data_IF_334034165782
#
_entry.id   IF_334034165782
#
_cell.length_a   1.000
_cell.length_b   1.000
_cell.length_c   1.000
_cell.angle_alpha   90.00
_cell.angle_beta   90.00
_cell.angle_gamma   90.00
#
_symmetry.space_group_name_H-M   'P 1'
#
loop_
_entity.id
_entity.type
_entity.pdbx_description
1 polymer ?
#
# COMPACT_ATOMS: atom_id res chain seq x y z
N UNK A 1 38.82 3.03 -10.04
CA UNK A 1 38.07 2.64 -10.85
C UNK A 1 36.24 3.11 -10.55
N UNK A 2 35.68 3.52 -11.45
CA UNK A 2 34.15 3.85 -11.05
C UNK A 2 33.29 2.70 -11.40
N UNK A 3 32.62 2.44 -10.12
CA UNK A 3 31.19 1.66 -10.70
C UNK A 3 30.23 2.25 -11.16
N UNK A 4 30.11 0.97 -12.53
CA UNK A 4 29.27 1.82 -13.73
C UNK A 4 27.66 0.43 -13.30
N UNK A 5 27.84 -0.50 -12.59
CA UNK A 5 26.65 -1.03 -11.90
C UNK A 5 26.83 -2.01 -11.10
N UNK A 6 25.35 -2.13 -10.60
CA UNK A 6 25.03 -3.46 -9.11
C UNK A 6 23.94 -3.92 -9.08
N UNK A 7 24.28 -4.90 -8.13
CA UNK A 7 23.13 -5.81 -8.49
C UNK A 7 22.00 -5.81 -7.05
N UNK A 8 20.57 -5.41 -7.00
CA UNK A 8 19.83 -5.33 -6.27
C UNK A 8 18.78 -6.93 -5.83
N UNK A 9 19.20 -7.12 -5.17
CA UNK A 9 18.50 -8.22 -4.59
C UNK A 9 17.10 -7.85 -3.55
N UNK A 10 16.04 -8.44 -4.21
CA UNK A 10 14.69 -8.40 -3.34
C UNK A 10 14.64 -6.76 -3.01
N UNK A 11 14.35 -5.92 -3.85
CA UNK A 11 14.12 -4.56 -4.15
C UNK A 11 12.88 -4.18 -3.02
N UNK A 12 12.71 -3.38 -2.45
CA UNK A 12 11.46 -2.57 -1.98
C UNK A 12 11.02 -1.37 -2.43
N UNK A 13 10.13 -1.56 -2.90
CA UNK A 13 9.22 0.38 -2.80
C UNK A 13 8.80 0.97 -1.28
N UNK A 14 9.62 1.59 -1.18
CA UNK A 14 9.25 2.31 0.17
C UNK A 14 7.56 3.19 0.08
N UNK A 15 7.60 3.44 -1.09
CA UNK A 15 6.35 4.65 -1.22
C UNK A 15 5.66 4.40 -2.52
N UNK A 16 4.25 3.41 -2.72
CA UNK A 16 3.70 3.00 -3.28
C UNK A 16 2.17 3.04 -3.94
N UNK A 17 1.65 3.88 -4.91
CA UNK A 17 0.22 4.66 -5.06
C UNK A 17 0.04 3.00 -6.17
N UNK A 18 -1.09 2.02 -5.44
CA UNK A 18 -1.54 1.00 -6.84
C UNK A 18 -2.72 1.41 -7.58
N UNK A 19 -3.05 2.46 -6.61
CA UNK A 19 -4.71 2.72 -7.31
C UNK A 19 -5.86 1.72 -6.86
N UNK A 20 -6.83 1.28 -7.84
CA UNK A 20 -7.71 0.29 -7.27
C UNK A 20 -8.28 0.11 -8.92
N UNK A 21 -9.38 -1.05 -8.74
CA UNK A 21 -9.77 -1.12 -9.90
C UNK A 21 -9.24 -1.74 -11.24
N UNK A 22 -9.28 -1.24 -12.31
CA UNK A 22 -8.91 -1.62 -13.67
C UNK A 22 -7.49 -0.94 -13.48
N UNK A 23 -7.49 0.14 -12.83
CA UNK A 23 -5.93 0.94 -12.73
C UNK A 23 -5.02 -0.22 -12.42
N UNK A 24 -5.53 -0.65 -11.15
CA UNK A 24 -4.32 -1.92 -10.09
C UNK A 24 -4.21 -2.60 -11.11
N UNK A 25 -5.31 -3.53 -11.77
CA UNK A 25 -4.94 -4.66 -12.72
C UNK A 25 -3.79 -4.19 -13.60
N UNK A 26 -3.53 -3.28 -13.90
CA UNK A 26 -2.56 -2.52 -15.07
C UNK A 26 -1.51 -2.51 -14.58
N UNK A 27 -1.56 -1.30 -13.49
CA UNK A 27 -0.33 -1.30 -12.73
C UNK A 27 0.34 -2.32 -11.80
N UNK A 28 -0.24 -2.53 -10.98
CA UNK A 28 0.42 -3.61 -10.26
C UNK A 28 1.33 -4.51 -10.81
N UNK A 29 1.25 -5.33 -12.03
CA UNK A 29 2.26 -6.19 -12.21
C UNK A 29 3.56 -5.33 -12.72
N UNK A 30 3.21 -3.98 -12.86
CA UNK A 30 4.74 -3.10 -13.32
C UNK A 30 5.43 -3.34 -12.38
N UNK A 31 5.12 -3.49 -10.77
CA UNK A 31 5.64 -3.31 -9.54
C UNK A 31 6.45 -4.83 -9.25
N UNK A 32 4.99 -5.40 -8.95
CA UNK A 32 5.22 -6.81 -8.84
C UNK A 32 6.09 -7.86 -9.71
N UNK A 33 6.27 -7.77 -10.97
CA UNK A 33 7.54 -8.44 -11.45
C UNK A 33 8.70 -8.07 -11.37
N UNK A 34 9.02 -6.52 -10.75
CA UNK A 34 10.69 -6.55 -10.26
C UNK A 34 10.91 -6.54 -8.91
N UNK A 35 9.73 -5.84 -8.02
CA UNK A 35 9.92 -5.32 -6.67
C UNK A 35 9.86 -7.10 -5.71
N UNK A 36 10.37 -7.46 -4.51
CA UNK A 36 10.03 -8.17 -3.61
C UNK A 36 8.75 -7.92 -3.35
N UNK A 37 8.55 -6.60 -2.44
CA UNK A 37 7.55 -6.24 -2.32
C UNK A 37 7.58 -4.43 -2.00
N UNK A 38 6.62 -4.15 -1.75
CA UNK A 38 6.07 -2.64 -1.51
C UNK A 38 5.31 -1.95 -0.17
N UNK A 39 5.58 -0.62 0.32
CA UNK A 39 4.62 -0.01 1.53
C UNK A 39 3.75 0.40 0.47
N UNK A 40 2.15 0.40 0.78
CA UNK A 40 1.56 0.51 0.08
C UNK A 40 0.23 1.37 0.34
N UNK A 41 0.36 2.86 -0.01
CA UNK A 41 -0.44 3.76 -0.03
C UNK A 41 -1.75 3.95 0.29
N UNK A 42 -2.77 3.95 1.60
CA UNK A 42 -4.23 4.02 1.28
C UNK A 42 -4.90 4.79 1.00
N UNK A 43 -4.36 5.95 -0.30
CA UNK A 43 -4.70 6.92 -0.92
C UNK A 43 -5.91 6.54 -1.50
N UNK A 44 -6.64 5.69 -1.70
CA UNK A 44 -8.27 5.51 -2.52
C UNK A 44 -9.11 5.99 -2.32
N UNK A 45 -10.60 5.93 -3.29
CA UNK A 45 -11.82 6.72 -3.04
C UNK A 45 -12.87 6.02 -2.51
N UNK A 46 -12.97 5.78 -1.54
CA UNK A 46 -12.55 6.43 -0.07
C UNK A 46 -11.50 5.77 0.28
N UNK A 47 -10.90 6.78 1.05
CA UNK A 47 -9.41 6.03 1.27
C UNK A 47 -9.61 4.94 2.29
N UNK A 48 -8.40 3.83 2.76
CA UNK A 48 -8.34 2.45 3.61
C UNK A 48 -8.78 3.04 4.98
N UNK A 49 -10.31 3.12 5.71
CA UNK A 49 -9.96 3.63 7.16
C UNK A 49 -10.38 2.26 7.84
N UNK A 50 -10.83 0.82 7.03
CA UNK A 50 -11.68 0.05 8.24
C UNK A 50 -10.99 -1.01 7.62
N UNK A 51 -11.11 -2.07 8.62
CA UNK A 51 -10.76 -3.21 8.68
C UNK A 51 -11.02 -3.78 7.24
N UNK A 52 -12.42 -4.06 7.06
CA UNK A 52 -12.73 -4.41 5.95
C UNK A 52 -12.08 -3.85 4.58
N UNK A 53 -11.92 -3.29 4.68
CA UNK A 53 -11.51 -2.21 3.29
C UNK A 53 -10.34 -2.36 3.12
N UNK A 54 -9.32 -2.36 4.47
CA UNK A 54 -8.24 -3.19 4.56
C UNK A 54 -7.97 -4.50 3.73
N UNK A 55 -8.67 -5.20 4.19
CA UNK A 55 -8.46 -6.80 3.81
C UNK A 55 -8.90 -6.90 2.38
N UNK A 56 -10.06 -6.52 2.18
CA UNK A 56 -10.66 -6.15 0.57
C UNK A 56 -9.78 -5.94 -0.35
N UNK A 57 -9.02 -4.85 0.22
CA UNK A 57 -7.57 -4.10 -1.12
C UNK A 57 -6.47 -5.36 -0.79
N UNK A 58 -6.39 -5.93 -0.11
CA UNK A 58 -5.03 -6.74 -0.01
C UNK A 58 -5.96 -8.08 -0.88
N UNK A 59 -6.78 -8.32 -0.60
CA UNK A 59 -7.39 -9.52 -1.80
C UNK A 59 -7.51 -8.84 -2.71
N UNK A 60 -7.20 -7.52 -3.74
CA UNK A 60 -7.44 -7.36 -4.54
C UNK A 60 -6.29 -7.13 -5.56
N UNK A 61 -5.16 -6.66 -4.68
CA UNK A 61 -3.34 -6.52 -4.97
C UNK A 61 -3.30 -7.84 -5.24
N UNK A 62 -3.26 -9.14 -4.50
CA UNK A 62 -3.16 -9.93 -4.37
C UNK A 62 -3.19 -10.71 -5.56
N UNK A 63 -4.56 -10.93 -6.30
CA UNK A 63 -5.00 -10.60 -7.35
C UNK A 63 -4.55 -10.33 -8.61
N UNK A 64 -4.55 -8.89 -8.45
CA UNK A 64 -3.63 -8.31 -9.70
C UNK A 64 -2.61 -8.44 -9.45
N UNK A 65 -1.67 -9.31 -8.68
CA UNK A 65 0.18 -9.47 -8.74
C UNK A 65 0.36 -10.70 -8.70
N UNK A 66 -0.77 -11.39 -8.92
CA UNK A 66 -1.03 -13.37 -9.16
C UNK A 66 0.39 -13.66 -10.22
N UNK A 67 1.26 -14.61 -9.43
CA UNK A 67 2.15 -15.52 -10.55
C UNK A 67 3.20 -14.90 -9.96
N UNK A 68 3.36 -13.54 -9.05
CA UNK A 68 4.72 -12.62 -8.73
C UNK A 68 4.76 -12.92 -7.10
N UNK A 69 6.21 -13.55 -7.26
CA UNK A 69 6.54 -13.28 -5.64
C UNK A 69 6.87 -12.09 -5.02
N UNK A 70 5.70 -11.15 -4.30
CA UNK A 70 5.52 -10.31 -4.10
C UNK A 70 4.66 -9.77 -2.78
N UNK A 71 5.09 -9.40 -1.35
CA UNK A 71 4.37 -8.91 -0.56
C UNK A 71 3.88 -7.27 -0.43
N UNK A 72 3.09 -7.19 -0.55
CA UNK A 72 2.32 -5.48 -0.20
C UNK A 72 2.17 -5.82 1.38
N UNK A 73 2.82 -4.53 1.18
CA UNK A 73 2.57 -4.57 3.24
C UNK A 73 1.74 -2.72 3.11
N UNK A 74 0.68 -3.33 3.80
CA UNK A 74 -0.54 -2.21 3.51
C UNK A 74 -0.48 -1.20 4.77
N UNK A 75 -1.12 0.05 4.64
CA UNK A 75 -1.11 0.80 5.53
C UNK A 75 -2.38 1.37 5.51
N UNK A 76 -2.90 2.25 6.80
CA UNK A 76 -4.22 2.63 7.20
C UNK A 76 -4.38 4.31 7.02
N UNK A 77 -5.28 4.83 6.81
CA UNK A 77 -5.19 6.05 6.55
C UNK A 77 -5.39 6.68 7.56
N UNK A 78 -4.41 8.25 7.98
CA UNK A 78 -5.02 8.29 9.47
C UNK A 78 -6.34 9.09 9.70
N UNK A 79 -6.97 8.63 10.48
CA UNK A 79 -8.07 9.53 11.25
C UNK A 79 -7.73 9.85 13.04
N UNK A 80 -8.75 10.71 13.42
CA UNK A 80 -7.84 11.23 14.28
C UNK A 80 -8.78 10.56 15.53
N UNK A 81 -10.18 9.64 15.07
CA UNK A 81 -11.25 9.26 15.50
C UNK A 81 -11.07 7.62 16.14
N UNK A 82 -9.86 7.03 15.58
CA UNK A 82 -9.82 5.56 16.06
C UNK A 82 -9.35 5.21 17.26
N UNK A 83 -10.00 4.30 17.66
CA UNK A 83 -10.10 3.69 19.20
C UNK A 83 -8.86 2.90 19.69
N UNK A 84 -8.61 2.70 20.58
CA UNK A 84 -7.46 1.44 20.87
C UNK A 84 -7.95 0.09 20.71
N UNK A 85 -9.23 -0.25 20.93
CA UNK A 85 -9.53 -1.77 20.43
C UNK A 85 -9.21 -1.88 19.08
N UNK A 86 -9.49 -0.66 18.17
CA UNK A 86 -9.48 -1.01 16.61
C UNK A 86 -8.23 -1.41 16.42
N UNK A 87 -7.12 -0.56 16.93
CA UNK A 87 -6.05 0.01 17.03
C UNK A 87 -5.06 -1.57 16.58
N UNK A 88 -5.73 -1.92 18.00
CA UNK A 88 -5.25 -3.73 18.83
C UNK A 88 -5.85 -4.26 17.33
N UNK A 89 -7.03 -4.33 17.01
CA UNK A 89 -7.28 -5.32 16.17
C UNK A 89 -6.82 -5.08 14.76
N UNK A 90 -6.42 -4.19 14.21
CA UNK A 90 -5.60 -4.01 13.06
C UNK A 90 -4.39 -4.18 13.01
N UNK A 91 -3.45 -4.01 14.37
CA UNK A 91 -2.21 -4.16 14.12
C UNK A 91 -1.57 -5.28 13.25
N UNK A 92 -2.26 -6.56 13.22
CA UNK A 92 -1.44 -7.13 12.80
C UNK A 92 -1.08 -7.52 11.26
N UNK A 93 -2.35 -6.66 10.75
CA UNK A 93 -2.47 -6.65 9.48
C UNK A 93 -2.26 -5.51 8.36
N UNK A 94 -1.60 -4.43 9.40
CA UNK A 94 -1.11 -3.12 8.45
C UNK A 94 0.67 -3.01 9.33
N UNK A 95 1.07 -2.37 8.39
CA UNK A 95 2.55 -1.98 8.74
C UNK A 95 3.22 -0.49 9.27
N UNK A 96 1.55 0.23 9.03
CA UNK A 96 1.88 1.50 9.36
C UNK A 96 0.79 2.44 9.34
N UNK A 97 0.81 3.33 9.61
CA UNK A 97 -0.50 4.46 9.22
C UNK A 97 -0.05 6.07 8.28
N UNK A 98 -0.31 6.20 7.63
CA UNK A 98 0.27 7.21 6.96
C UNK A 98 -0.82 8.79 7.42
N UNK A 99 -0.32 9.75 7.66
CA UNK A 99 -0.76 10.87 8.16
C UNK A 99 -0.10 12.09 6.68
N UNK A 100 -0.95 12.59 6.19
CA UNK A 100 -1.45 13.98 5.41
C UNK A 100 -2.56 14.72 5.91
N UNK A 101 -1.78 16.35 5.86
CA UNK A 101 -3.44 17.22 6.00
C UNK A 101 -4.14 16.92 4.86
N UNK A 102 -5.23 17.36 4.92
CA UNK A 102 -6.47 17.15 4.06
C UNK A 102 -6.03 18.07 2.66
N UNK A 103 -6.24 17.42 1.63
CA UNK A 103 -5.44 18.35 0.17
C UNK A 103 -4.45 18.19 -0.03
N UNK A 104 -3.47 17.98 0.60
CA UNK A 104 -1.49 17.91 0.11
C UNK A 104 -1.57 17.08 -0.66
N UNK A 105 -2.03 16.09 -0.83
CA UNK A 105 -1.58 14.75 -1.76
C UNK A 105 -3.35 14.44 -2.32
N UNK A 106 -2.85 13.06 -3.38
CA UNK A 106 -3.72 12.66 -4.37
C UNK A 106 -4.57 11.83 -2.76
N UNK A 107 -6.05 12.18 -3.40
CA UNK A 107 -7.18 11.63 -2.14
C UNK A 107 -6.79 11.49 -1.03
N UNK A 108 -6.72 12.62 -0.73
CA UNK A 108 -6.50 12.94 0.73
C UNK A 108 -6.96 13.88 1.55
N UNK A 109 -8.09 14.20 0.79
CA UNK A 109 -9.04 15.38 1.26
C UNK A 109 -10.03 15.17 2.47
N UNK A 110 -9.78 14.07 2.95
CA UNK A 110 -10.12 13.20 4.37
C UNK A 110 -9.02 13.55 5.52
N UNK A 111 -8.19 14.13 5.10
CA UNK A 111 -6.72 13.96 5.87
C UNK A 111 -7.03 14.49 6.91
#
# INVERSE_FOLDING_TARGET
MALTSFLLNEPLDMHLHLRDGDMLKLVGPLTSNTFSGALIMPNLVPPITTKEALLSYKQRIKEACKGDAFEAYVTLFFKNDYTYEFLEDIKNDIIGIKLYPAGITTNSETG
#
